data_IF_783394114328
#
_entry.id   IF_783394114328
#
_cell.length_a   1.000
_cell.length_b   1.000
_cell.length_c   1.000
_cell.angle_alpha   90.00
_cell.angle_beta   90.00
_cell.angle_gamma   90.00
#
_symmetry.space_group_name_H-M   'P 1'
#
loop_
_entity.id
_entity.type
_entity.pdbx_description
1 polymer ?
#
# COMPACT_ATOMS: atom_id res chain seq x y z
N UNK A 1 -7.36 2.75 -14.90
CA UNK A 1 -6.57 2.08 -14.22
C UNK A 1 -6.32 1.30 -13.50
N UNK A 2 -6.84 -0.06 -12.90
CA UNK A 2 -7.54 -0.42 -11.78
C UNK A 2 -6.32 -0.89 -10.38
N UNK A 3 -6.60 -0.37 -9.03
CA UNK A 3 -5.22 -0.55 -8.62
C UNK A 3 -5.78 -0.70 -6.99
N UNK A 4 -5.79 -2.59 -7.14
CA UNK A 4 -6.17 -2.93 -5.55
C UNK A 4 -4.78 -2.76 -4.54
N UNK A 5 -5.85 -2.20 -3.78
CA UNK A 5 -4.99 -1.82 -2.13
C UNK A 5 -4.93 -3.22 -1.19
N UNK A 6 -3.68 -3.24 -0.60
CA UNK A 6 -3.80 -4.06 -0.05
C UNK A 6 -3.73 -3.90 1.65
N UNK A 7 -3.65 -4.71 2.57
CA UNK A 7 -3.94 -4.18 4.18
C UNK A 7 -2.40 -3.25 4.15
N UNK A 8 -1.55 -4.07 3.79
CA UNK A 8 -0.30 -3.37 4.22
C UNK A 8 -0.06 -1.98 3.46
N UNK A 9 -0.58 -1.56 2.37
CA UNK A 9 -0.58 -0.09 1.93
C UNK A 9 -1.07 0.45 2.75
N UNK A 10 -2.52 0.24 3.51
CA UNK A 10 -3.39 1.32 4.46
C UNK A 10 -2.89 1.60 5.86
N UNK A 11 -1.48 0.34 6.01
CA UNK A 11 -0.74 0.88 7.09
C UNK A 11 0.14 1.90 6.96
N UNK A 12 1.02 1.56 5.60
CA UNK A 12 1.95 2.50 5.26
C UNK A 12 1.42 4.10 4.48
N UNK A 13 -0.09 3.92 4.54
CA UNK A 13 -0.81 5.32 4.68
C UNK A 13 -1.00 5.85 6.07
N UNK A 14 -0.81 4.72 7.29
CA UNK A 14 -1.21 5.50 8.62
C UNK A 14 0.00 5.96 8.78
N UNK A 15 1.11 5.06 8.60
CA UNK A 15 2.44 5.86 8.74
C UNK A 15 2.65 7.06 8.24
N UNK A 16 2.76 7.03 7.05
CA UNK A 16 2.85 8.71 6.29
C UNK A 16 2.16 9.98 7.17
N UNK A 17 0.68 9.30 7.58
CA UNK A 17 0.02 10.56 7.85
C UNK A 17 0.58 10.84 9.33
N UNK A 18 1.30 9.92 9.92
CA UNK A 18 1.79 9.97 11.00
C UNK A 18 3.24 10.82 11.28
N UNK A 19 4.14 10.57 9.90
CA UNK A 19 4.83 11.67 9.95
C UNK A 19 4.54 12.92 9.11
N UNK A 20 3.94 13.56 8.77
CA UNK A 20 3.43 14.73 8.70
C UNK A 20 2.20 15.27 9.95
N UNK A 21 2.44 14.53 10.85
CA UNK A 21 1.18 14.97 11.95
C UNK A 21 2.60 15.25 13.09
N UNK A 22 1.63 15.74 14.53
CA UNK A 22 2.21 15.80 15.93
C UNK A 22 2.91 14.79 15.92
N UNK A 23 2.72 13.62 15.82
CA UNK A 23 2.84 12.54 16.27
C UNK A 23 3.95 11.72 15.37
N UNK A 24 5.23 11.85 15.20
CA UNK A 24 6.03 11.27 14.85
C UNK A 24 6.43 10.13 14.69
N UNK A 25 6.92 9.33 13.01
CA UNK A 25 6.79 8.13 13.19
C UNK A 25 7.57 7.36 13.78
N UNK A 26 7.88 6.17 14.50
CA UNK A 26 9.06 5.87 15.12
C UNK A 26 9.86 4.59 14.15
N UNK A 27 10.96 4.39 13.97
CA UNK A 27 11.47 3.26 13.24
C UNK A 27 10.92 1.76 13.81
N UNK A 28 10.48 1.09 14.57
CA UNK A 28 10.19 0.24 15.27
C UNK A 28 8.43 0.26 14.55
N UNK A 29 7.91 1.11 13.84
CA UNK A 29 6.77 1.11 12.90
C UNK A 29 7.33 1.34 11.28
N UNK A 30 8.87 0.32 11.06
CA UNK A 30 9.27 0.43 10.00
C UNK A 30 9.75 -0.95 9.69
N UNK A 31 9.38 -1.88 9.23
CA UNK A 31 9.18 -3.25 9.04
C UNK A 31 10.34 -3.49 8.39
N UNK A 32 11.46 -3.08 7.46
CA UNK A 32 12.77 -3.52 6.94
C UNK A 32 13.50 -1.80 7.22
N UNK A 33 14.73 -2.07 6.29
CA UNK A 33 15.70 -0.87 6.62
C UNK A 33 14.75 0.66 5.64
N UNK A 34 15.38 1.61 6.47
CA UNK A 34 14.75 2.53 6.69
C UNK A 34 14.84 3.30 5.27
N UNK A 35 16.06 3.52 4.73
CA UNK A 35 16.67 3.68 3.23
C UNK A 35 15.04 2.82 2.25
N UNK A 36 15.19 1.40 2.05
CA UNK A 36 14.74 1.13 1.50
C UNK A 36 12.83 1.35 1.00
N UNK A 37 12.51 0.97 2.79
CA UNK A 37 10.95 1.73 2.92
C UNK A 37 10.76 3.05 2.46
N UNK A 38 11.26 4.18 2.94
CA UNK A 38 11.38 5.45 2.26
C UNK A 38 10.60 5.96 0.96
N UNK A 39 11.59 4.97 0.10
CA UNK A 39 11.48 5.38 -1.18
C UNK A 39 9.95 4.54 -1.40
N UNK A 40 9.60 3.62 -1.16
CA UNK A 40 8.21 3.11 -1.40
C UNK A 40 7.17 4.21 -0.34
N UNK A 41 7.16 4.91 0.14
CA UNK A 41 6.57 5.84 1.19
C UNK A 41 6.09 7.24 -0.15
N UNK A 42 7.16 7.64 -0.20
CA UNK A 42 7.61 8.69 -1.03
C UNK A 42 6.87 7.86 -2.25
N UNK A 43 7.13 7.14 -2.97
CA UNK A 43 6.46 6.52 -4.26
C UNK A 43 4.63 6.75 -4.05
N UNK A 44 4.32 5.88 -2.77
CA UNK A 44 3.04 5.91 -2.39
C UNK A 44 2.42 7.12 -2.06
N UNK A 45 3.07 8.22 -1.58
CA UNK A 45 2.43 9.47 -1.63
C UNK A 45 2.44 10.27 -2.52
N UNK A 46 3.26 10.49 -3.62
CA UNK A 46 2.71 10.80 -5.11
C UNK A 46 1.59 10.09 -5.83
N UNK A 47 1.89 8.56 -5.85
CA UNK A 47 0.65 7.67 -6.40
C UNK A 47 -0.75 7.99 -6.04
N UNK A 48 -0.78 8.38 -4.23
CA UNK A 48 -2.14 9.08 -4.02
C UNK A 48 -2.12 10.84 -4.61
N UNK A 49 -1.79 11.31 -4.67
CA UNK A 49 -1.20 12.31 -5.60
C UNK A 49 -1.86 12.71 -6.79
N UNK A 50 -1.54 11.80 -7.10
CA UNK A 50 -1.82 11.40 -9.06
C UNK A 50 -3.71 11.29 -9.26
N UNK A 51 -3.91 10.67 -8.16
CA UNK A 51 -5.67 10.60 -7.99
C UNK A 51 -6.39 11.48 -9.26
N UNK A 52 -6.22 12.60 -9.20
CA UNK A 52 -7.36 13.19 -9.70
C UNK A 52 -6.89 13.45 -11.31
N UNK A 53 -5.37 13.05 -11.79
CA UNK A 53 -5.14 13.95 -13.10
C UNK A 53 -4.66 12.53 -13.84
N UNK A 54 -4.76 11.38 -13.59
CA UNK A 54 -4.70 10.23 -14.56
C UNK A 54 -5.64 9.05 -14.92
N UNK A 55 -6.77 9.32 -14.77
CA UNK A 55 -7.81 7.71 -14.59
C UNK A 55 -7.48 6.74 -13.85
N UNK A 56 -7.05 6.43 -12.72
CA UNK A 56 -6.64 5.87 -12.16
C UNK A 56 -7.93 6.07 -11.02
N UNK A 57 -8.28 4.46 -10.39
CA UNK A 57 -9.66 3.58 -10.00
C UNK A 57 -8.73 3.14 -8.74
N UNK A 58 -8.99 3.65 -7.81
CA UNK A 58 -7.99 3.31 -6.29
C UNK A 58 -9.11 2.14 -5.49
N UNK A 59 -8.88 1.41 -5.04
CA UNK A 59 -9.90 0.42 -4.08
C UNK A 59 -9.16 -0.55 -3.20
N UNK A 60 -10.26 -1.19 -2.47
CA UNK A 60 -9.86 -2.35 -1.91
C UNK A 60 -10.84 -3.77 -2.01
N UNK A 61 -10.92 -4.44 -1.06
CA UNK A 61 -11.91 -5.72 -1.18
C UNK A 61 -12.11 -5.38 0.56
N UNK A 62 -13.87 -5.41 0.91
CA UNK A 62 -14.37 -6.00 2.30
C UNK A 62 -13.42 -6.67 3.38
N UNK A 63 -12.50 -7.71 2.76
CA UNK A 63 -11.37 -8.51 3.58
C UNK A 63 -10.62 -7.62 4.18
N UNK A 64 -10.21 -6.15 3.99
CA UNK A 64 -9.04 -5.39 4.34
C UNK A 64 -9.90 -5.25 5.72
N UNK A 65 -11.40 -4.53 5.53
CA UNK A 65 -12.24 -3.78 6.75
C UNK A 65 -12.20 -4.79 7.49
N UNK A 66 -12.60 -5.58 7.30
CA UNK A 66 -12.68 -7.32 8.28
C UNK A 66 -11.23 -7.43 8.92
N UNK A 67 -9.92 -7.48 8.27
CA UNK A 67 -9.08 -7.74 8.53
C UNK A 67 -8.60 -6.56 10.03
N UNK A 68 -9.13 -5.28 9.73
CA UNK A 68 -8.35 -3.84 10.62
C UNK A 68 -9.78 -4.24 11.56
N UNK A 69 -10.62 -4.46 11.49
CA UNK A 69 -11.40 -4.61 12.75
C UNK A 69 -11.22 -5.88 14.02
N UNK A 70 -10.57 -6.58 13.18
CA UNK A 70 -9.98 -8.30 13.46
C UNK A 70 -8.86 -7.86 14.39
N UNK A 71 -8.22 -6.71 14.18
CA UNK A 71 -6.91 -6.25 14.89
C UNK A 71 -6.93 -6.05 16.18
N UNK A 72 -6.47 -6.74 17.25
CA UNK A 72 -5.99 -6.39 18.66
C UNK A 72 -5.74 -5.45 18.99
N UNK A 73 -6.64 -5.18 20.05
CA UNK A 73 -5.68 -3.17 20.79
C UNK A 73 -6.00 -3.64 22.31
N UNK A 74 -4.19 -3.49 22.11
CA UNK A 74 -3.50 -3.48 22.92
C UNK A 74 -3.03 -2.07 23.69
N UNK A 75 -3.53 -0.71 22.98
CA UNK A 75 -3.10 0.62 23.56
C UNK A 75 -3.48 1.48 22.63
N UNK A 76 -4.01 2.78 23.60
CA UNK A 76 -4.32 3.94 23.13
C UNK A 76 -4.27 4.07 21.80
N UNK A 77 -2.71 4.23 21.38
CA UNK A 77 -2.21 4.67 20.14
C UNK A 77 -2.53 3.40 19.19
N UNK A 78 -2.33 2.44 19.74
CA UNK A 78 -2.81 1.23 18.50
C UNK A 78 -4.40 1.07 18.20
N UNK A 79 -5.41 1.97 19.50
CA UNK A 79 -6.96 2.56 18.75
C UNK A 79 -6.90 2.88 17.88
N UNK A 80 -6.24 4.37 18.33
CA UNK A 80 -6.11 5.70 17.23
C UNK A 80 -5.51 4.95 15.81
N UNK A 81 -4.90 4.62 15.82
CA UNK A 81 -4.18 3.67 14.21
C UNK A 81 -5.38 3.13 13.66
N UNK A 82 -5.83 1.92 14.27
CA UNK A 82 -7.08 1.33 14.05
C UNK A 82 -7.99 2.23 13.35
N UNK A 83 -8.24 3.46 14.09
CA UNK A 83 -9.83 4.13 13.88
C UNK A 83 -9.00 4.97 12.53
N UNK A 84 -8.07 5.40 12.14
CA UNK A 84 -7.49 5.79 10.99
C UNK A 84 -6.88 5.40 10.02
N UNK A 85 -6.38 3.72 10.18
CA UNK A 85 -6.79 2.91 8.96
C UNK A 85 -7.94 2.33 8.77
N UNK A 86 -9.16 2.44 9.57
CA UNK A 86 -10.54 2.32 8.80
C UNK A 86 -11.37 3.55 8.22
N UNK A 87 -10.67 4.54 8.63
CA UNK A 87 -11.63 5.61 7.69
C UNK A 87 -10.68 5.70 6.23
N UNK A 88 -9.49 5.02 6.38
CA UNK A 88 -8.87 5.09 5.22
C UNK A 88 -9.11 4.26 4.57
N UNK A 89 -9.92 2.92 4.84
CA UNK A 89 -10.41 1.89 4.43
C UNK A 89 -12.22 2.23 3.67
N UNK A 90 -12.91 3.13 4.54
CA UNK A 90 -13.98 3.64 4.10
C UNK A 90 -13.67 4.70 3.04
N UNK A 91 -12.40 5.25 2.63
CA UNK A 91 -12.26 6.54 1.51
C UNK A 91 -12.00 5.58 0.49
N UNK A 92 -11.72 4.25 0.36
CA UNK A 92 -11.58 3.68 -0.22
C UNK A 92 -11.92 3.07 -0.78
N UNK A 93 -13.45 2.64 0.15
CA UNK A 93 -14.46 1.80 -0.52
C UNK A 93 -15.77 2.76 -1.34
N UNK A 94 -15.66 3.97 -0.77
CA UNK A 94 -16.19 5.27 -1.72
C UNK A 94 -16.04 4.72 -3.24
N UNK A 95 -14.97 4.74 -3.53
CA UNK A 95 -14.48 4.59 -4.89
C UNK A 95 -14.42 3.15 -5.10
N UNK A 96 -14.30 2.15 -4.82
CA UNK A 96 -14.69 0.83 -5.26
C UNK A 96 -16.18 0.54 -5.97
N UNK A 97 -16.01 0.25 -7.17
CA UNK A 97 -17.23 -0.63 -7.73
C UNK A 97 -17.73 -1.67 -7.44
N UNK A 98 -17.27 -2.39 -6.16
CA UNK A 98 -17.78 -3.50 -5.54
C UNK A 98 -17.62 -3.73 -3.98
N UNK A 99 -18.66 -3.56 -3.28
CA UNK A 99 -19.30 -2.74 -2.01
C UNK A 99 -19.26 -4.43 -0.96
N UNK A 100 -19.54 -5.64 -1.54
CA UNK A 100 -19.58 -6.99 -1.17
C UNK A 100 -18.10 -7.70 -1.19
N UNK A 101 -18.04 -8.38 -0.97
CA UNK A 101 -17.47 -9.95 -1.19
C UNK A 101 -17.49 -10.71 -2.37
N UNK A 102 -16.23 -10.40 -3.30
CA UNK A 102 -17.35 -11.40 -4.41
C UNK A 102 -16.97 -13.19 -4.35
N UNK A 103 -18.13 -13.63 -5.10
CA UNK A 103 -17.95 -15.19 -4.86
C UNK A 103 -16.55 -15.74 -5.75
N UNK A 104 -15.67 -16.38 -5.19
CA UNK A 104 -14.68 -16.72 -5.45
C UNK A 104 -14.79 -18.09 -5.88
N UNK A 105 -14.66 -18.48 -6.89
CA UNK A 105 -14.48 -19.63 -7.22
C UNK A 105 -13.36 -20.89 -6.73
N UNK A 106 -14.02 -22.12 -6.12
CA UNK A 106 -12.82 -22.59 -5.59
C UNK A 106 -11.37 -23.37 -6.34
N UNK A 107 -11.89 -23.22 -7.56
CA UNK A 107 -10.34 -23.78 -8.78
C UNK A 107 -9.60 -22.65 -8.84
N UNK A 108 -10.20 -21.36 -8.80
CA UNK A 108 -8.91 -20.40 -8.38
C UNK A 108 -8.31 -19.99 -7.08
N UNK A 109 -9.03 -20.44 -5.57
CA UNK A 109 -8.89 -20.17 -4.64
C UNK A 109 -7.46 -21.26 -4.26
N UNK A 110 -8.17 -22.84 -4.85
CA UNK A 110 -6.64 -23.75 -5.20
C UNK A 110 -5.47 -23.62 -5.50
N UNK A 111 -5.58 -22.93 -7.12
CA UNK A 111 -4.40 -22.51 -7.68
C UNK A 111 -3.96 -21.16 -7.02
N UNK A 112 -4.47 -20.26 -6.61
CA UNK A 112 -3.20 -19.39 -6.31
C UNK A 112 -2.92 -19.76 -4.36
N UNK A 113 -3.44 -20.36 -3.98
CA UNK A 113 -2.77 -21.24 -2.93
C UNK A 113 -1.52 -21.85 -2.95
N UNK A 114 -1.61 -22.15 -4.52
CA UNK A 114 0.15 -22.92 -4.23
C UNK A 114 1.01 -22.49 -4.67
N UNK A 115 0.71 -21.19 -4.98
CA UNK A 115 1.56 -20.00 -4.90
C UNK A 115 1.76 -19.13 -4.01
N UNK A 116 0.82 -18.59 -3.20
CA UNK A 116 1.17 -17.62 -1.97
C UNK A 116 0.58 -18.60 -0.97
N UNK A 117 2.11 -18.51 0.31
CA UNK A 117 2.05 -19.32 1.49
C UNK A 117 0.73 -19.10 2.17
N UNK A 118 0.38 -17.26 2.28
CA UNK A 118 -0.39 -17.01 3.84
C UNK A 118 -2.00 -16.95 3.21
N UNK A 119 -2.70 -17.89 3.81
CA UNK A 119 -4.86 -17.74 3.60
C UNK A 119 -5.20 -16.69 3.01
N UNK A 120 -4.47 -15.56 3.96
CA UNK A 120 -5.44 -14.38 4.31
C UNK A 120 -4.86 -13.53 2.42
N UNK A 121 -3.52 -13.59 2.54
CA UNK A 121 -2.72 -13.29 0.88
C UNK A 121 -3.50 -13.98 0.06
N UNK A 122 -3.77 -15.44 -0.05
CA UNK A 122 -4.62 -15.71 -1.01
C UNK A 122 -6.05 -15.40 -1.18
N UNK A 123 -6.72 -14.96 -0.41
CA UNK A 123 -8.14 -14.51 0.15
C UNK A 123 -8.17 -12.52 -0.88
N UNK A 124 -7.18 -12.10 -0.17
CA UNK A 124 -7.22 -10.40 -0.99
C UNK A 124 -7.24 -10.89 -2.47
N UNK A 125 -5.73 -11.80 -3.23
CA UNK A 125 -5.05 -11.60 -4.03
C UNK A 125 -6.30 -12.48 -5.42
N UNK A 126 -6.99 -13.09 -4.55
CA UNK A 126 -8.73 -14.18 -5.12
C UNK A 126 -9.25 -12.93 -5.29
N UNK A 127 -9.72 -11.78 -4.10
CA UNK A 127 -11.03 -11.05 -4.48
C UNK A 127 -10.39 -9.84 -5.47
N UNK A 128 -9.23 -9.83 -5.58
CA UNK A 128 -8.28 -8.67 -6.89
C UNK A 128 -8.50 -9.16 -8.25
N UNK A 129 -8.33 -10.53 -8.35
CA UNK A 129 -8.34 -11.29 -9.62
C UNK A 129 -10.24 -11.03 -9.73
N UNK A 130 -11.20 -11.71 -8.87
CA UNK A 130 -12.54 -11.93 -9.70
C UNK A 130 -12.71 -9.98 -9.98
N UNK A 131 -12.53 -9.62 -9.20
CA UNK A 131 -12.96 -7.91 -9.00
C UNK A 131 -12.35 -7.40 -10.36
N UNK A 132 -11.66 -7.98 -11.24
CA UNK A 132 -10.88 -7.24 -12.52
C UNK A 132 -9.78 -6.26 -11.82
N UNK A 133 -9.06 -6.17 -10.93
CA UNK A 133 -8.35 -5.47 -10.54
C UNK A 133 -7.11 -5.53 -11.54
N UNK A 134 -6.55 -4.25 -12.24
CA UNK A 134 -5.51 -4.68 -13.12
C UNK A 134 -3.96 -4.90 -12.34
N UNK A 135 -4.21 -3.87 -11.05
CA UNK A 135 -2.36 -4.13 -10.52
C UNK A 135 -2.99 -4.91 -9.19
N UNK A 136 -2.21 -5.27 -8.06
CA UNK A 136 -2.50 -5.86 -6.65
C UNK A 136 -1.14 -4.94 -6.21
N UNK A 137 -1.42 -3.46 -5.39
CA UNK A 137 -0.34 -2.53 -5.10
C UNK A 137 0.03 -3.49 -3.47
N UNK A 138 0.64 -3.53 -3.42
CA UNK A 138 1.08 -4.04 -1.64
C UNK A 138 2.74 -3.63 -1.45
N UNK A 139 3.13 -3.04 -0.13
CA UNK A 139 4.48 -3.70 0.30
C UNK A 139 4.82 -4.68 1.05
N UNK A 140 4.12 -5.66 1.08
CA UNK A 140 4.22 -7.31 1.34
C UNK A 140 5.35 -7.65 0.43
N UNK A 141 6.68 -7.55 1.11
CA UNK A 141 7.96 -7.91 -0.38
C UNK A 141 8.12 -9.50 0.09
N UNK A 142 7.73 -10.17 1.30
CA UNK A 142 8.19 -11.39 1.51
C UNK A 142 7.46 -12.49 1.33
N UNK A 143 6.19 -12.22 0.84
CA UNK A 143 4.92 -12.95 0.39
C UNK A 143 4.51 -12.59 -0.74
N UNK A 144 3.57 -11.72 -0.88
CA UNK A 144 3.09 -11.31 -2.04
C UNK A 144 4.10 -10.84 -3.40
N UNK A 145 5.19 -10.00 -2.71
CA UNK A 145 5.57 -9.51 -4.34
C UNK A 145 6.92 -10.90 -4.51
N UNK A 146 7.57 -11.52 -3.45
CA UNK A 146 7.95 -12.68 -4.07
C UNK A 146 7.49 -13.80 -4.68
N UNK A 147 6.02 -13.21 -4.90
CA UNK A 147 5.77 -14.43 -6.11
C UNK A 147 5.05 -13.32 -7.16
N UNK A 148 5.06 -12.33 -7.31
CA UNK A 148 4.31 -11.22 -8.07
C UNK A 148 4.39 -11.76 -9.60
N UNK A 149 5.60 -12.59 -10.30
CA UNK A 149 5.53 -13.61 -11.24
C UNK A 149 4.58 -14.42 -11.67
N UNK A 150 4.30 -15.00 -10.40
CA UNK A 150 3.89 -16.14 -10.63
C UNK A 150 2.08 -16.04 -10.41
N UNK A 151 1.35 -14.36 -10.11
CA UNK A 151 0.58 -14.14 -10.45
C UNK A 151 -0.09 -13.71 -11.41
N UNK A 152 0.60 -13.11 -12.28
CA UNK A 152 0.29 -12.81 -13.78
C UNK A 152 -0.31 -13.19 -15.00
N UNK A 153 -0.36 -14.70 -14.23
CA UNK A 153 -1.56 -15.71 -15.37
C UNK A 153 -2.63 -15.83 -14.60
N UNK A 154 -2.87 -14.98 -13.64
CA UNK A 154 -4.01 -14.72 -13.17
C UNK A 154 -4.86 -13.69 -13.54
N UNK A 155 -4.10 -12.99 -14.43
CA UNK A 155 -4.68 -11.57 -14.89
C UNK A 155 -4.46 -10.70 -14.03
N UNK A 156 -4.07 -10.48 -12.87
CA UNK A 156 -2.65 -9.58 -12.05
C UNK A 156 -1.78 -9.29 -11.76
N UNK A 157 -1.49 -8.28 -11.65
CA UNK A 157 0.03 -7.60 -11.90
C UNK A 157 0.24 -7.36 -9.98
N UNK A 158 0.79 -7.67 -9.39
CA UNK A 158 1.65 -7.76 -7.92
C UNK A 158 2.65 -6.85 -7.93
N UNK A 159 2.39 -5.68 -7.13
CA UNK A 159 3.58 -4.73 -7.41
C UNK A 159 3.73 -3.44 -6.36
N UNK A 160 5.19 -3.72 -5.99
CA UNK A 160 5.17 -1.97 -5.03
C UNK A 160 4.67 -0.64 -5.50
N UNK A 161 4.31 -0.26 -5.01
CA UNK A 161 3.86 1.23 -5.44
C UNK A 161 5.09 2.09 -5.82
N UNK A 162 6.69 1.91 -5.50
CA UNK A 162 7.66 2.70 -6.42
C UNK A 162 7.54 2.03 -7.63
N UNK A 163 7.99 0.27 -7.88
CA UNK A 163 7.80 0.01 -9.08
C UNK A 163 6.53 0.73 -9.84
N UNK A 164 5.44 0.47 -9.33
CA UNK A 164 4.52 1.04 -10.05
C UNK A 164 4.19 2.30 -10.52
N UNK A 165 5.03 3.27 -9.95
CA UNK A 165 4.99 4.45 -10.41
C UNK A 165 6.49 4.89 -11.52
N UNK A 166 7.46 4.24 -11.43
CA UNK A 166 8.79 3.61 -12.65
C UNK A 166 8.01 2.99 -13.74
N UNK A 167 7.03 2.17 -13.61
CA UNK A 167 6.50 1.39 -14.61
C UNK A 167 5.66 2.24 -15.36
N UNK A 168 5.01 3.09 -15.00
CA UNK A 168 3.96 4.09 -15.79
C UNK A 168 3.81 4.88 -16.10
N UNK A 169 5.05 5.24 -15.59
CA UNK A 169 5.03 7.07 -15.49
C UNK A 169 6.55 7.70 -15.66
N UNK A 170 7.20 7.73 -15.05
CA UNK A 170 8.64 8.44 -14.80
C UNK A 170 9.53 7.71 -13.87
N UNK A 171 10.58 7.93 -13.89
CA UNK A 171 11.79 7.69 -12.31
C UNK A 171 10.93 8.51 -11.50
N UNK A 172 10.95 7.80 -9.99
CA UNK A 172 10.79 8.53 -8.82
C UNK A 172 11.48 9.78 -8.69
N UNK A 173 13.36 9.84 -9.23
CA UNK A 173 13.94 10.96 -9.50
C UNK A 173 12.95 12.52 -10.48
N UNK A 174 12.49 12.10 -11.45
CA UNK A 174 11.76 12.79 -12.41
C UNK A 174 10.83 13.01 -11.75
N UNK A 175 9.33 12.14 -10.85
CA UNK A 175 8.27 12.52 -10.39
C UNK A 175 8.49 13.81 -9.25
N UNK A 176 9.46 13.24 -8.80
CA UNK A 176 9.85 14.39 -7.47
C UNK A 176 10.41 16.07 -8.26
N UNK A 177 10.94 16.01 -9.03
CA UNK A 177 11.70 17.07 -9.79
C UNK A 177 10.66 17.87 -10.39
N UNK A 178 9.44 17.44 -11.32
CA UNK A 178 8.22 17.32 -11.99
C UNK A 178 7.27 18.29 -10.71
N UNK A 179 7.22 17.44 -9.74
CA UNK A 179 6.19 17.99 -8.82
C UNK A 179 6.76 19.28 -7.65
N UNK A 180 8.12 19.59 -7.39
CA UNK A 180 8.73 20.09 -6.65
C UNK A 180 9.76 21.10 -7.30
N UNK A 181 10.31 21.14 -8.34
CA UNK A 181 10.84 21.37 -9.40
C UNK A 181 12.15 20.90 -9.54
N UNK A 182 13.35 21.61 -10.57
CA UNK A 182 14.40 20.70 -10.81
C UNK A 182 15.54 20.78 -10.35
N UNK A 183 15.57 21.79 -9.09
CA UNK A 183 16.44 21.56 -8.06
C UNK A 183 16.48 20.40 -6.84
N UNK A 184 15.20 19.83 -6.92
CA UNK A 184 15.11 18.76 -5.76
C UNK A 184 15.04 17.56 -6.04
N UNK A 185 15.96 16.75 -5.55
CA UNK A 185 16.63 15.46 -5.08
C UNK A 185 15.78 14.52 -4.88
N UNK A 186 15.37 13.42 -4.90
CA UNK A 186 14.77 12.32 -3.93
C UNK A 186 15.83 12.14 -2.97
N UNK A 187 16.95 12.04 -3.32
CA UNK A 187 17.68 11.86 -2.23
C UNK A 187 17.06 13.24 -1.03
N UNK A 188 17.19 14.37 -1.11
CA UNK A 188 17.15 14.73 0.03
C UNK A 188 15.87 14.99 0.90
N UNK A 189 14.82 14.63 -0.19
CA UNK A 189 13.69 14.06 0.35
C UNK A 189 13.14 12.94 1.52
N UNK A 190 14.51 12.24 0.75
CA UNK A 190 14.62 10.37 1.65
C UNK A 190 15.37 10.78 2.87
N UNK A 191 16.64 12.23 2.75
CA UNK A 191 17.45 12.20 3.99
C UNK A 191 16.65 12.91 5.03
N UNK A 192 15.72 14.06 4.49
CA UNK A 192 14.62 14.55 5.25
C UNK A 192 14.00 13.86 6.22
N UNK A 193 13.18 13.27 5.55
CA UNK A 193 12.37 11.96 6.02
C UNK A 193 12.72 11.16 7.15
N UNK A 194 14.14 10.32 7.15
CA UNK A 194 14.99 9.74 7.50
C UNK A 194 15.20 10.31 8.65
N UNK A 195 15.87 11.72 8.83
CA UNK A 195 16.01 12.54 10.25
C UNK A 195 14.98 12.83 10.30
N UNK A 196 13.62 12.76 9.84
CA UNK A 196 12.91 12.95 11.00
C UNK A 196 11.96 11.96 11.55
N UNK A 197 11.61 10.84 11.27
CA UNK A 197 11.93 9.49 12.02
C UNK A 197 12.82 8.98 12.42
N UNK A 198 14.49 9.42 12.76
CA UNK A 198 15.52 9.42 13.59
C UNK A 198 14.89 10.01 14.48
N UNK A 199 15.01 11.02 14.47
CA UNK A 199 14.69 12.26 15.86
C UNK A 199 13.10 11.96 16.56
N UNK A 200 12.40 11.46 15.90
CA UNK A 200 11.41 10.93 16.85
C UNK A 200 11.31 9.78 18.03
N UNK A 201 12.71 9.42 18.14
CA UNK A 201 13.28 8.16 19.09
C UNK A 201 13.89 8.90 20.19
N UNK A 202 14.33 9.96 20.06
CA UNK A 202 14.91 11.09 21.05
C UNK A 202 14.35 11.39 22.32
N UNK A 203 13.06 11.55 21.96
CA UNK A 203 12.01 11.99 23.24
C UNK A 203 10.90 11.26 23.14
#
# INVERSE_FOLDING_TARGET
MRLYFDTCIVNDIFVLLQTQGGDRLHPRDVKRPLEQWVLEYIALYYLLDLDDQWELEFGSSPIMQEELKRTSIRSILAREKKNTMLQICDLFAQKTLFHELLPVPEHLFKKVSKVIPHRKDVEHVCQAVVGGWDYFVTTDFDSILAHAEHLKPFGIIAISPRAFVEDNFMTLEQLVRTLHGSWTSVGDIEKSWINEIKASVEI
#
